data_IF_855013597788
#
_entry.id   IF_855013597788
#
_cell.length_a   1.000
_cell.length_b   1.000
_cell.length_c   1.000
_cell.angle_alpha   90.00
_cell.angle_beta   90.00
_cell.angle_gamma   90.00
#
_symmetry.space_group_name_H-M   'P 1'
#
loop_
_entity.id
_entity.type
_entity.pdbx_description
1 polymer ?
#
# COMPACT_ATOMS: atom_id res chain seq x y z
N UNK A 1 10.94 -8.89 -18.89
CA UNK A 1 11.78 -8.84 -18.04
C UNK A 1 12.96 -9.71 -17.63
N UNK A 2 13.98 -9.57 -17.36
CA UNK A 2 14.99 -10.81 -16.63
C UNK A 2 15.43 -9.65 -15.56
N UNK A 3 15.66 -10.12 -14.52
CA UNK A 3 15.97 -9.98 -12.75
C UNK A 3 16.29 -10.87 -11.91
N UNK A 4 16.91 -10.60 -11.25
CA UNK A 4 17.51 -11.15 -9.79
C UNK A 4 16.78 -12.29 -9.19
N UNK A 5 17.09 -13.60 -9.28
CA UNK A 5 16.24 -14.61 -8.31
C UNK A 5 16.12 -14.18 -6.46
N UNK A 6 15.38 -14.42 -6.77
CA UNK A 6 15.07 -14.35 -5.06
C UNK A 6 14.28 -15.09 -4.37
N UNK A 7 14.57 -16.58 -4.57
CA UNK A 7 13.94 -18.06 -4.28
C UNK A 7 14.37 -17.96 -3.27
N UNK A 8 15.46 -17.28 -2.38
CA UNK A 8 15.99 -17.43 -1.03
C UNK A 8 14.93 -16.26 -0.23
N UNK A 9 14.45 -15.54 -0.61
CA UNK A 9 13.38 -14.56 0.14
C UNK A 9 11.78 -15.49 0.52
N UNK A 10 11.17 -14.60 1.26
CA UNK A 10 9.94 -15.20 1.57
C UNK A 10 9.00 -13.79 1.28
N UNK A 11 7.78 -13.98 1.05
CA UNK A 11 6.75 -12.72 1.01
C UNK A 11 6.10 -12.48 2.16
N UNK A 12 6.38 -11.25 2.53
CA UNK A 12 6.79 -10.36 4.14
C UNK A 12 5.32 -10.81 4.34
N UNK A 13 3.94 -10.78 3.47
CA UNK A 13 2.54 -10.80 4.11
C UNK A 13 2.68 -12.48 4.57
N UNK A 14 3.01 -13.12 4.07
CA UNK A 14 2.88 -14.76 4.44
C UNK A 14 3.94 -14.95 6.01
N UNK A 15 5.18 -14.03 5.92
CA UNK A 15 5.67 -14.57 7.31
C UNK A 15 5.02 -13.65 8.64
N UNK A 16 3.95 -12.27 8.30
CA UNK A 16 3.46 -11.83 8.99
C UNK A 16 2.52 -12.42 9.61
N UNK A 17 1.97 -13.09 8.83
CA UNK A 17 0.37 -14.31 9.47
C UNK A 17 1.20 -15.38 9.92
N UNK A 18 2.44 -15.66 9.29
CA UNK A 18 3.25 -16.84 10.20
C UNK A 18 3.48 -16.87 11.65
N UNK A 19 3.43 -15.53 11.71
CA UNK A 19 4.56 -14.15 13.27
C UNK A 19 5.58 -14.75 13.24
N UNK A 20 6.50 -14.58 11.70
CA UNK A 20 8.14 -14.66 11.64
C UNK A 20 8.58 -13.02 11.95
N UNK A 21 9.08 -12.98 12.90
CA UNK A 21 9.69 -10.92 12.59
C UNK A 21 10.98 -11.05 12.06
N UNK A 22 10.66 -9.82 11.13
CA UNK A 22 12.23 -9.43 10.43
C UNK A 22 12.37 -8.21 11.28
N UNK A 23 12.92 -7.69 12.13
CA UNK A 23 13.48 -6.66 12.63
C UNK A 23 14.21 -5.29 12.27
N UNK A 24 14.54 -5.86 11.35
CA UNK A 24 15.05 -4.99 9.98
C UNK A 24 14.23 -4.09 9.23
N UNK A 25 13.03 -5.04 9.29
CA UNK A 25 12.02 -4.89 7.47
C UNK A 25 11.62 -3.42 7.39
N UNK A 26 10.76 -2.69 8.91
CA UNK A 26 10.57 -1.78 8.81
C UNK A 26 11.58 -0.39 8.37
N UNK A 27 12.55 -0.88 9.20
CA UNK A 27 13.29 0.71 8.56
C UNK A 27 14.07 0.19 7.73
N UNK A 28 14.41 -1.15 6.64
CA UNK A 28 14.61 -1.01 5.41
C UNK A 28 13.29 -0.74 4.59
N UNK A 29 12.31 -1.16 4.83
CA UNK A 29 11.00 -0.86 3.57
C UNK A 29 10.53 1.39 3.89
N UNK A 30 11.43 2.04 5.41
CA UNK A 30 11.22 3.04 5.61
C UNK A 30 12.40 3.81 4.52
N UNK A 31 13.58 3.16 4.27
CA UNK A 31 14.68 3.71 3.72
C UNK A 31 14.23 3.81 2.42
N UNK A 32 14.21 2.47 1.50
CA UNK A 32 13.63 2.13 0.52
C UNK A 32 12.60 3.54 -0.40
N UNK A 33 11.29 3.63 0.96
CA UNK A 33 10.15 4.79 0.43
C UNK A 33 11.10 6.28 0.66
N UNK A 34 11.98 6.50 1.43
CA UNK A 34 12.66 7.57 1.36
C UNK A 34 13.38 7.48 0.41
N UNK A 35 13.90 7.02 0.01
CA UNK A 35 14.91 7.29 -1.17
C UNK A 35 13.91 7.02 -2.80
N UNK A 36 13.41 6.03 -2.90
CA UNK A 36 12.44 6.55 -3.69
C UNK A 36 11.91 7.31 -4.02
N UNK A 37 11.35 8.30 -3.13
CA UNK A 37 9.88 9.40 -3.21
C UNK A 37 11.11 10.39 -2.98
N UNK A 38 11.93 10.38 -2.29
CA UNK A 38 12.68 11.90 -2.56
C UNK A 38 13.59 12.19 -3.80
N UNK A 39 14.13 11.30 -4.37
CA UNK A 39 15.10 11.43 -5.34
C UNK A 39 14.37 11.16 -6.60
N UNK A 40 13.02 11.30 -6.70
CA UNK A 40 11.98 10.96 -7.74
C UNK A 40 11.10 12.58 -7.63
N UNK A 41 11.41 13.20 -6.95
CA UNK A 41 10.26 14.62 -6.80
C UNK A 41 11.16 15.65 -6.86
N UNK A 42 10.12 17.03 -6.93
CA UNK A 42 10.78 18.30 -7.38
C UNK A 42 11.83 18.55 -6.51
N UNK A 43 12.17 18.22 -5.20
CA UNK A 43 13.22 18.40 -3.97
C UNK A 43 14.56 17.64 -4.70
N UNK A 44 14.67 16.82 -5.55
CA UNK A 44 16.01 16.36 -5.71
C UNK A 44 15.89 16.81 -7.61
N UNK A 45 15.09 16.56 -8.15
CA UNK A 45 15.22 16.72 -9.66
C UNK A 45 15.52 17.62 -10.45
N UNK A 46 16.04 17.89 -11.22
CA UNK A 46 15.22 19.43 -11.61
C UNK A 46 14.05 19.24 -12.92
N UNK A 47 13.35 20.62 -13.02
CA UNK A 47 11.95 20.80 -13.16
C UNK A 47 11.94 20.02 -14.72
N UNK A 48 12.60 20.17 -15.83
CA UNK A 48 12.55 19.79 -16.61
C UNK A 48 12.78 17.93 -16.90
N UNK A 49 13.79 17.92 -16.43
CA UNK A 49 14.14 16.07 -16.14
C UNK A 49 12.38 15.29 -15.44
N UNK A 50 12.27 15.68 -14.16
CA UNK A 50 11.13 15.31 -13.62
C UNK A 50 9.86 15.66 -14.94
N UNK A 51 9.37 16.63 -15.56
CA UNK A 51 8.43 16.46 -16.47
C UNK A 51 8.82 15.84 -17.53
N UNK A 52 9.97 14.88 -17.86
CA UNK A 52 10.14 14.31 -18.73
C UNK A 52 9.71 12.99 -18.62
N UNK A 53 9.86 12.46 -17.25
CA UNK A 53 9.85 11.18 -16.51
C UNK A 53 8.44 10.96 -16.33
N UNK A 54 7.35 12.45 -15.54
CA UNK A 54 6.31 12.20 -15.63
C UNK A 54 5.56 12.00 -17.06
N UNK A 55 6.00 12.56 -17.91
CA UNK A 55 5.30 11.94 -19.45
C UNK A 55 5.77 10.37 -19.66
N UNK A 56 6.79 9.95 -18.97
CA UNK A 56 7.46 8.84 -19.81
C UNK A 56 6.57 7.62 -18.94
N UNK A 57 5.87 8.21 -17.12
CA UNK A 57 5.40 7.18 -16.54
C UNK A 57 4.37 7.33 -16.29
N UNK A 58 3.51 8.05 -17.59
CA UNK A 58 1.92 8.20 -17.68
C UNK A 58 1.59 6.50 -18.17
N UNK A 59 0.51 6.10 -17.24
CA UNK A 59 0.31 4.17 -16.58
C UNK A 59 -1.58 4.51 -16.28
N UNK A 60 -1.69 5.07 -17.37
CA UNK A 60 -3.88 5.25 -17.42
C UNK A 60 -4.42 3.66 -16.82
N UNK A 61 -3.93 2.49 -17.56
CA UNK A 61 -4.48 1.43 -17.00
C UNK A 61 -4.29 0.95 -16.03
N UNK A 62 -3.29 1.02 -15.28
CA UNK A 62 -2.85 1.21 -13.93
C UNK A 62 -3.61 1.94 -12.81
N UNK A 63 -3.57 3.21 -13.14
CA UNK A 63 -4.28 3.90 -12.61
C UNK A 63 -5.75 3.83 -12.06
N UNK A 64 -6.08 3.26 -13.45
CA UNK A 64 -7.84 3.17 -13.15
C UNK A 64 -8.42 1.72 -12.09
N UNK A 65 -7.35 1.30 -12.31
CA UNK A 65 -7.75 0.01 -11.40
C UNK A 65 -7.42 0.60 -9.99
N UNK A 66 -6.58 1.31 -9.38
CA UNK A 66 -6.13 1.91 -8.11
C UNK A 66 -7.97 3.13 -8.12
N UNK A 67 -8.21 3.80 -9.36
CA UNK A 67 -8.97 4.23 -8.72
C UNK A 67 -10.77 3.92 -8.54
N UNK A 68 -10.63 2.69 -9.03
CA UNK A 68 -12.15 2.41 -8.79
C UNK A 68 -12.08 1.31 -7.43
N UNK A 69 -11.02 0.89 -7.47
CA UNK A 69 -11.28 -0.46 -6.24
C UNK A 69 -10.18 0.52 -4.89
N UNK A 70 -9.78 1.44 -4.92
CA UNK A 70 -9.20 2.42 -3.90
C UNK A 70 -10.31 3.67 -3.26
N UNK A 71 -10.71 4.05 -4.30
CA UNK A 71 -11.55 5.30 -4.35
C UNK A 71 -13.20 5.60 -4.50
N UNK A 72 -13.38 4.44 -5.16
CA UNK A 72 -14.57 4.15 -5.64
C UNK A 72 -16.00 3.15 -5.23
N UNK A 73 -15.37 1.85 -5.59
CA UNK A 73 -16.31 0.79 -5.57
C UNK A 73 -16.74 0.36 -3.86
N UNK A 74 -15.48 0.45 -2.86
CA UNK A 74 -15.97 0.25 -1.81
C UNK A 74 -17.29 1.40 -0.91
N UNK A 75 -17.91 2.24 -1.15
CA UNK A 75 -18.67 3.12 -0.96
C UNK A 75 -19.17 3.83 -2.14
N UNK A 76 -19.99 2.52 -2.38
CA UNK A 76 -21.41 2.40 -3.42
C UNK A 76 -21.49 0.96 -3.42
N UNK A 77 -22.81 0.96 -3.88
CA UNK A 77 -23.28 -0.77 -4.42
C UNK A 77 -22.22 -1.13 -5.47
N UNK A 78 -21.52 -2.01 -5.75
CA UNK A 78 -20.64 -2.17 -6.81
C UNK A 78 -20.19 -4.30 -7.04
N UNK A 79 -20.76 -4.40 -8.44
CA UNK A 79 -20.18 -5.86 -8.60
C UNK A 79 -19.03 -6.64 -7.83
N UNK A 80 -17.64 -5.96 -8.07
CA UNK A 80 -16.83 -6.40 -7.07
C UNK A 80 -16.57 -6.21 -5.90
N UNK A 81 -17.59 -5.47 -5.12
CA UNK A 81 -17.53 -5.41 -4.06
C UNK A 81 -17.71 -7.11 -2.97
N UNK A 82 -16.31 -7.89 -2.59
CA UNK A 82 -16.86 -8.98 -2.06
C UNK A 82 -16.42 -8.98 -0.38
N UNK A 83 -17.65 -9.51 0.35
CA UNK A 83 -17.20 -9.15 2.00
C UNK A 83 -18.09 -10.08 2.64
N UNK A 84 -17.90 -10.54 3.60
CA UNK A 84 -18.84 -11.75 4.51
C UNK A 84 -20.61 -10.90 4.80
N UNK A 85 -21.41 -11.49 4.43
CA UNK A 85 -22.54 -11.23 4.77
C UNK A 85 -23.08 -10.76 6.16
N UNK A 86 -22.29 -11.13 7.00
CA UNK A 86 -22.35 -11.11 8.44
C UNK A 86 -21.87 -9.43 8.66
N UNK A 87 -20.99 -8.84 7.46
CA UNK A 87 -20.36 -7.62 7.71
C UNK A 87 -21.56 -6.75 6.91
N UNK A 88 -22.59 -6.69 6.04
CA UNK A 88 -23.73 -6.29 5.64
C UNK A 88 -23.80 -4.32 6.08
N UNK A 89 -24.31 -4.62 7.50
CA UNK A 89 -24.52 -3.48 8.03
C UNK A 89 -23.54 -2.21 8.47
N UNK A 90 -22.00 -2.84 8.40
CA UNK A 90 -21.45 -2.13 8.64
C UNK A 90 -20.32 -1.74 7.33
N UNK A 91 -20.71 -2.57 6.26
CA UNK A 91 -20.40 -1.49 4.79
C UNK A 91 -21.53 -0.64 4.33
N UNK A 92 -23.13 -1.08 4.74
CA UNK A 92 -23.82 -0.02 4.70
C UNK A 92 -23.46 1.48 5.15
N UNK A 93 -23.24 1.10 6.07
CA UNK A 93 -23.22 2.38 7.54
C UNK A 93 -21.68 3.35 6.55
N UNK A 94 -20.97 2.40 5.98
CA UNK A 94 -19.79 3.14 5.49
C UNK A 94 -20.25 3.83 3.90
N UNK A 95 -21.14 3.31 3.05
CA UNK A 95 -21.88 3.63 1.90
C UNK A 95 -22.34 4.68 2.17
N UNK A 96 -23.50 5.11 3.37
CA UNK A 96 -23.97 6.13 4.11
C UNK A 96 -23.49 7.45 4.80
N UNK A 97 -21.97 7.31 4.77
CA UNK A 97 -21.09 7.91 5.38
C UNK A 97 -20.98 8.74 4.58
N UNK A 98 -21.82 10.07 4.43
CA UNK A 98 -21.35 11.32 3.88
C UNK A 98 -20.06 11.95 3.92
N UNK A 99 -19.51 11.87 4.69
CA UNK A 99 -18.18 13.17 5.39
C UNK A 99 -16.88 11.83 5.07
N UNK A 100 -17.18 10.37 5.31
CA UNK A 100 -16.02 9.55 4.86
C UNK A 100 -15.93 9.75 3.13
N UNK A 101 -17.16 9.86 2.43
CA UNK A 101 -17.29 9.86 0.84
C UNK A 101 -16.54 10.78 0.34
N UNK A 102 -16.83 12.44 1.32
CA UNK A 102 -16.03 13.41 0.79
C UNK A 102 -14.81 13.51 1.30
N UNK A 103 -14.22 12.93 1.99
CA UNK A 103 -13.07 12.76 2.64
C UNK A 103 -12.02 11.70 1.10
N UNK A 104 -12.51 10.79 1.21
CA UNK A 104 -12.49 9.42 0.19
C UNK A 104 -12.11 10.54 -1.28
N UNK A 105 -13.14 11.69 -1.71
CA UNK A 105 -13.26 11.98 -3.06
C UNK A 105 -12.01 13.27 -3.14
N UNK A 106 -11.73 13.54 -2.02
CA UNK A 106 -11.21 14.37 -1.71
C UNK A 106 -9.46 13.60 -2.14
N UNK A 107 -9.22 12.92 -1.31
CA UNK A 107 -8.22 11.85 -1.38
C UNK A 107 -7.90 11.61 -3.34
N UNK A 108 -9.39 11.32 -3.65
CA UNK A 108 -8.88 10.41 -4.99
C UNK A 108 -8.70 11.69 -6.18
N UNK A 109 -9.11 12.92 -5.69
CA UNK A 109 -9.02 13.87 -6.34
C UNK A 109 -7.21 14.37 -6.65
N UNK A 110 -6.30 13.95 -5.39
CA UNK A 110 -4.84 14.50 -5.09
C UNK A 110 -4.47 12.77 -5.84
N UNK A 111 -5.04 11.96 -5.75
CA UNK A 111 -4.66 11.03 -6.68
C UNK A 111 -4.48 11.37 -8.07
N UNK A 112 -5.44 11.45 -8.90
CA UNK A 112 -5.45 12.56 -10.19
C UNK A 112 -4.34 13.49 -10.33
N UNK A 113 -4.48 14.69 -9.57
CA UNK A 113 -3.61 15.51 -10.05
C UNK A 113 -2.54 15.75 -9.19
N UNK A 114 -1.64 15.18 -8.54
CA UNK A 114 -0.71 15.21 -7.87
C UNK A 114 0.42 14.78 -8.35
N UNK A 115 0.69 14.72 -9.13
CA UNK A 115 2.31 14.39 -9.68
C UNK A 115 3.39 14.26 -9.07
N UNK A 116 3.53 14.19 -7.35
CA UNK A 116 5.02 14.46 -6.66
C UNK A 116 5.89 13.86 -6.46
N UNK A 117 6.04 12.53 -6.15
CA UNK A 117 7.04 11.50 -7.19
C UNK A 117 7.01 10.25 -7.74
N UNK A 118 7.72 9.83 -7.95
CA UNK A 118 7.44 8.55 -8.92
C UNK A 118 7.39 7.80 -7.61
N UNK A 119 5.63 7.00 -7.70
CA UNK A 119 5.38 5.57 -6.98
C UNK A 119 5.86 4.26 -7.18
N UNK A 120 5.78 2.98 -6.70
CA UNK A 120 5.48 2.49 -6.71
C UNK A 120 4.42 1.68 -7.24
N UNK A 121 3.02 2.55 -6.42
CA UNK A 121 1.39 2.54 -6.90
C UNK A 121 0.99 1.31 -6.14
N UNK A 122 1.66 0.50 -5.41
CA UNK A 122 0.64 -0.67 -5.28
C UNK A 122 1.92 -1.36 -3.84
N UNK A 123 2.38 -0.76 -3.08
CA UNK A 123 3.68 -0.93 -1.81
C UNK A 123 2.70 -1.68 -1.14
N UNK A 124 2.73 -2.99 -0.65
CA UNK A 124 1.96 -3.98 0.65
C UNK A 124 2.94 -4.92 1.00
N UNK A 125 2.81 -5.50 2.08
CA UNK A 125 3.28 -6.88 2.63
C UNK A 125 3.36 -7.63 1.82
N UNK A 126 2.54 -8.06 0.43
CA UNK A 126 2.63 -8.59 -0.55
C UNK A 126 3.46 -8.83 -1.93
N UNK A 127 4.05 -7.33 -1.77
CA UNK A 127 4.63 -7.42 -2.92
C UNK A 127 6.39 -6.49 -2.67
N UNK A 128 6.47 -7.10 -1.22
CA UNK A 128 8.10 -7.02 -0.71
C UNK A 128 8.38 -8.51 -0.21
N UNK A 129 9.58 -9.25 -0.76
CA UNK A 129 10.23 -10.14 -0.08
C UNK A 129 10.93 -9.47 0.99
N UNK A 130 11.55 -10.56 2.04
CA UNK A 130 11.81 -10.40 3.50
C UNK A 130 13.21 -11.97 3.36
N UNK A 131 14.27 -11.61 4.04
CA UNK A 131 15.12 -12.58 4.15
C UNK A 131 15.89 -11.95 5.59
N UNK A 132 16.89 -12.82 5.81
CA UNK A 132 17.14 -12.04 7.48
C UNK A 132 18.33 -10.75 6.39
N UNK A 133 18.28 -9.87 7.22
CA UNK A 133 19.02 -8.52 6.89
C UNK A 133 18.93 -8.21 5.16
N UNK A 134 17.38 -8.64 4.76
CA UNK A 134 17.39 -8.02 3.15
C UNK A 134 15.55 -8.03 3.52
N UNK A 135 15.44 -7.07 2.76
CA UNK A 135 14.31 -6.75 1.94
C UNK A 135 14.30 -6.26 0.56
N UNK A 136 13.30 -6.67 -0.66
CA UNK A 136 13.33 -6.40 -1.51
C UNK A 136 11.63 -6.22 -2.01
N UNK A 137 11.64 -4.50 -2.55
CA UNK A 137 10.27 -4.24 -3.18
C UNK A 137 10.44 -4.83 -4.36
N UNK A 138 9.26 -5.26 -4.77
CA UNK A 138 8.86 -5.81 -6.26
C UNK A 138 7.63 -5.74 -6.84
N UNK A 139 7.13 -5.61 -8.20
CA UNK A 139 5.82 -5.33 -8.39
C UNK A 139 5.49 -4.23 -8.71
N UNK A 140 6.41 -3.39 -8.93
CA UNK A 140 5.67 -1.47 -9.09
C UNK A 140 5.37 -1.52 -10.54
N UNK A 141 4.59 -2.32 -10.77
CA UNK A 141 4.00 -2.33 -12.38
C UNK A 141 2.39 -0.72 -12.43
N UNK A 142 2.46 -1.11 -11.23
CA UNK A 142 1.24 0.34 -11.13
C UNK A 142 1.96 1.86 -10.68
N UNK A 143 3.10 1.77 -11.36
CA UNK A 143 4.39 3.10 -11.15
C UNK A 143 3.83 4.25 -11.55
N UNK A 144 4.00 5.29 -11.01
CA UNK A 144 3.04 6.83 -11.64
C UNK A 144 3.58 7.53 -11.30
N UNK A 145 3.96 9.17 -11.55
CA UNK A 145 3.91 10.01 -10.85
C UNK A 145 2.66 10.05 -10.12
N UNK A 146 3.02 10.56 -8.88
CA UNK A 146 1.74 10.36 -7.64
C UNK A 146 2.01 11.34 -6.21
N UNK A 147 0.85 10.97 -5.50
CA UNK A 147 1.25 11.82 -3.91
C UNK A 147 1.77 11.12 -3.25
N UNK A 148 2.79 11.41 -2.92
CA UNK A 148 3.44 10.37 -2.07
C UNK A 148 3.26 9.92 -0.80
N UNK A 149 2.54 10.41 -0.33
CA UNK A 149 1.87 9.72 0.74
C UNK A 149 0.84 8.84 0.36
N UNK A 150 0.36 8.10 -0.81
CA UNK A 150 0.28 6.63 -1.10
C UNK A 150 0.34 5.79 -1.06
N UNK A 151 2.21 5.64 -1.03
CA UNK A 151 3.10 4.60 -1.09
C UNK A 151 3.07 4.41 0.34
N UNK A 152 3.06 5.33 1.15
CA UNK A 152 3.61 5.21 2.72
C UNK A 152 2.19 5.02 3.25
N UNK A 153 0.64 5.64 3.11
CA UNK A 153 -0.19 5.25 3.24
C UNK A 153 -0.59 3.43 3.23
N UNK A 154 -0.21 2.98 1.90
CA UNK A 154 -0.77 1.47 1.70
C UNK A 154 -0.08 0.81 2.31
N UNK A 155 1.79 1.25 2.58
CA UNK A 155 2.38 0.17 2.77
C UNK A 155 1.93 0.18 5.12
N UNK A 156 1.75 1.35 5.65
CA UNK A 156 1.29 1.10 6.78
C UNK A 156 -0.42 0.47 7.14
N UNK A 157 -1.11 0.79 6.28
CA UNK A 157 -2.29 0.33 6.47
C UNK A 157 -2.30 -1.12 5.92
N UNK A 158 -1.02 -1.85 5.24
CA UNK A 158 -1.21 -3.43 5.24
C UNK A 158 -0.84 -3.95 6.01
N UNK A 159 0.24 -3.46 7.26
CA UNK A 159 0.64 -3.29 8.68
C UNK A 159 -0.40 -3.36 9.52
N UNK A 160 -1.40 -2.51 9.56
CA UNK A 160 -2.46 -2.27 10.42
C UNK A 160 -3.53 -3.51 10.17
N UNK A 161 -3.82 -4.03 9.02
CA UNK A 161 -4.27 -4.87 8.68
C UNK A 161 -3.68 -6.31 9.21
N UNK A 162 -2.87 -6.66 8.88
CA UNK A 162 -1.96 -7.28 10.06
C UNK A 162 -2.37 -7.43 11.41
N UNK A 163 -1.74 -6.98 12.09
CA UNK A 163 -2.25 -6.21 13.11
C UNK A 163 -3.77 -6.17 13.68
N UNK A 164 -4.96 -6.04 13.01
CA UNK A 164 -6.10 -6.18 13.10
C UNK A 164 -6.26 -8.10 13.00
N UNK A 165 -5.68 -8.52 12.19
CA UNK A 165 -5.99 -10.11 12.15
C UNK A 165 -5.34 -11.15 12.70
N UNK A 166 -4.67 -10.45 13.67
CA UNK A 166 -3.71 -11.25 14.95
C UNK A 166 -4.55 -12.01 15.79
N UNK A 167 -5.59 -10.98 16.35
CA UNK A 167 -6.67 -12.34 17.49
C UNK A 167 -7.09 -13.84 16.12
N UNK A 168 -7.69 -13.22 15.34
CA UNK A 168 -8.22 -14.42 14.59
C UNK A 168 -6.73 -16.02 13.72
N UNK A 169 -5.25 -14.96 14.32
CA UNK A 169 -4.64 -15.85 14.57
C UNK A 169 -4.07 -16.67 15.07
N UNK A 170 -3.80 -16.60 16.48
CA UNK A 170 -3.35 -16.52 17.65
C UNK A 170 -4.67 -17.23 19.11
N UNK A 171 -5.33 -16.70 18.60
CA UNK A 171 -6.82 -17.00 19.76
C UNK A 171 -6.40 -15.94 20.39
N UNK A 172 -7.90 -15.44 20.69
CA UNK A 172 -8.17 -14.23 21.86
C UNK A 172 -7.44 -13.90 22.92
N UNK A 173 -7.16 -14.77 23.43
CA UNK A 173 -6.02 -14.35 24.68
C UNK A 173 -4.82 -14.89 24.71
N UNK A 174 -3.81 -15.13 23.51
CA UNK A 174 -3.03 -14.53 23.53
C UNK A 174 -2.22 -13.60 22.36
N UNK A 175 -3.07 -12.75 21.63
CA UNK A 175 -2.98 -11.42 21.42
C UNK A 175 -3.01 -10.56 22.04
N UNK A 176 -4.04 -10.45 23.10
CA UNK A 176 -3.88 -9.14 24.09
C UNK A 176 -2.50 -8.94 24.63
N UNK A 177 -1.83 -10.19 25.37
CA UNK A 177 -0.07 -10.48 26.01
C UNK A 177 0.53 -10.09 24.86
N UNK A 178 0.67 -9.86 23.68
CA UNK A 178 1.71 -9.67 22.85
C UNK A 178 1.47 -8.54 22.21
N UNK A 179 0.29 -7.45 22.15
CA UNK A 179 0.22 -5.89 21.56
C UNK A 179 0.69 -5.38 22.88
N UNK A 180 0.90 -5.52 23.92
CA UNK A 180 1.39 -4.97 25.68
C UNK A 180 3.18 -5.47 25.37
N UNK A 181 3.77 -6.14 24.92
CA UNK A 181 5.30 -6.28 24.69
C UNK A 181 5.97 -5.73 23.63
N UNK A 182 5.50 -5.10 22.74
CA UNK A 182 5.92 -4.86 21.65
C UNK A 182 6.46 -2.91 21.68
#
# INVERSE_FOLDING_TARGET
MVMEDLSDHRIWRGELIANVYYPQAALQLGDYLAQVLFHTSDFYLHPHEKKAQVAQFINPAMCEITEDLFFNDPYQIHERNNYPAELEADVAALRDDAQLKLAVAALKHRFFAHAEALLHGDIHSGSIFVAEGSLKAIDAEFGYFGPIGFDIGTAIGNLLLNYCGLPGQLGIRDAAARASSG
#
